data_IF_018491339956
#
_entry.id   IF_018491339956
#
_cell.length_a   1.000
_cell.length_b   1.000
_cell.length_c   1.000
_cell.angle_alpha   90.00
_cell.angle_beta   90.00
_cell.angle_gamma   90.00
#
_symmetry.space_group_name_H-M   'P 1'
#
loop_
_entity.id
_entity.type
_entity.pdbx_description
1 polymer ?
#
# COMPACT_ATOMS: atom_id res chain seq x y z
N UNK A 1 10.85 -18.56 6.79
CA UNK A 1 10.08 -18.51 5.80
C UNK A 1 10.08 -17.10 5.13
N UNK A 2 10.42 -16.55 3.84
CA UNK A 2 10.30 -15.20 2.97
C UNK A 2 8.54 -15.62 2.37
N UNK A 3 7.72 -14.61 2.45
CA UNK A 3 6.83 -14.41 2.38
C UNK A 3 6.31 -12.89 1.30
N UNK A 4 6.00 -13.16 0.63
CA UNK A 4 6.08 -12.12 -0.75
C UNK A 4 4.42 -11.93 -1.62
N UNK A 5 4.17 -10.41 -0.79
CA UNK A 5 2.32 -10.43 -1.64
C UNK A 5 2.86 -9.72 -2.80
N UNK A 6 2.01 -10.45 -3.42
CA UNK A 6 1.98 -9.87 -4.95
C UNK A 6 0.85 -8.44 -5.71
N UNK A 7 0.20 -8.51 -4.73
CA UNK A 7 -0.97 -7.16 -5.11
C UNK A 7 -1.54 -6.98 -3.63
N UNK A 8 -0.84 -5.82 -3.10
CA UNK A 8 -1.40 -4.82 -2.51
C UNK A 8 -1.56 -3.24 -2.81
N UNK A 9 -3.27 -2.80 -2.33
CA UNK A 9 -3.93 -1.69 -2.70
C UNK A 9 -3.41 -0.57 -1.40
N UNK A 10 -2.17 -0.56 -1.15
CA UNK A 10 -1.80 0.35 0.01
C UNK A 10 -2.60 1.63 0.24
N UNK A 11 -1.56 1.90 -1.07
CA UNK A 11 -1.80 3.70 -1.12
C UNK A 11 -3.30 3.95 -1.81
N UNK A 12 -3.86 3.29 -2.46
CA UNK A 12 -5.87 3.57 -2.33
C UNK A 12 -6.03 3.80 -0.92
N UNK A 13 -5.82 2.62 -0.17
CA UNK A 13 -6.39 2.72 1.13
C UNK A 13 -5.86 4.09 1.93
N UNK A 14 -4.52 4.26 1.76
CA UNK A 14 -4.31 5.51 2.51
C UNK A 14 -4.95 6.77 1.97
N UNK A 15 -5.21 7.00 0.20
CA UNK A 15 -5.27 8.14 0.10
C UNK A 15 -7.04 8.40 -0.09
N UNK A 16 -7.87 7.72 -0.72
CA UNK A 16 -9.23 7.53 -0.52
C UNK A 16 -10.02 6.99 0.33
N UNK A 17 -9.80 6.02 1.15
CA UNK A 17 -9.91 5.58 2.52
C UNK A 17 -9.52 6.50 3.41
N UNK A 18 -8.45 7.57 3.41
CA UNK A 18 -8.12 8.40 4.61
C UNK A 18 -7.79 7.66 5.63
N UNK A 19 -6.83 6.45 5.60
CA UNK A 19 -6.69 5.22 6.35
C UNK A 19 -4.71 5.64 6.91
N UNK A 20 -4.76 5.59 8.03
CA UNK A 20 -3.47 5.76 8.23
C UNK A 20 -2.54 4.63 8.08
N UNK A 21 -2.06 3.97 7.33
CA UNK A 21 -0.80 3.03 7.30
C UNK A 21 -0.04 2.75 8.34
N UNK A 22 0.46 3.59 9.63
CA UNK A 22 1.60 3.50 10.74
C UNK A 22 0.63 2.62 11.40
N UNK A 23 -0.70 3.03 11.97
CA UNK A 23 -1.72 2.22 12.67
C UNK A 23 -2.27 0.89 12.56
N UNK A 24 -1.99 0.28 13.52
CA UNK A 24 -2.63 -1.48 13.45
C UNK A 24 -3.79 -1.25 12.87
N UNK A 25 -4.38 -2.21 12.13
CA UNK A 25 -5.40 -2.28 11.68
C UNK A 25 -7.13 -2.62 12.42
N UNK A 26 -6.81 -2.83 14.07
CA UNK A 26 -7.36 -2.31 15.10
C UNK A 26 -7.70 -0.91 15.36
N UNK A 27 -6.76 -0.38 15.28
CA UNK A 27 -6.69 1.43 15.13
C UNK A 27 -7.36 1.88 14.28
N UNK A 28 -6.97 1.38 13.40
CA UNK A 28 -8.22 2.14 11.57
C UNK A 28 -9.38 1.49 11.78
N UNK A 29 -9.69 0.07 12.26
CA UNK A 29 -11.15 0.13 12.07
C UNK A 29 -11.96 0.43 13.42
N UNK A 30 -11.22 0.73 14.07
CA UNK A 30 -12.20 2.01 15.52
C UNK A 30 -12.05 3.24 15.11
N UNK A 31 -11.29 3.90 14.63
CA UNK A 31 -11.15 5.10 14.09
C UNK A 31 -12.30 5.15 12.72
N UNK A 32 -12.67 4.06 12.16
CA UNK A 32 -13.42 4.13 11.23
C UNK A 32 -15.19 3.72 11.92
N UNK A 33 -15.17 3.71 13.17
CA UNK A 33 -16.46 3.18 13.85
C UNK A 33 -17.73 3.92 13.83
N UNK A 34 -18.97 3.18 13.21
CA UNK A 34 -20.47 4.53 13.10
C UNK A 34 -20.20 5.00 11.58
N UNK A 35 -19.03 5.07 10.77
CA UNK A 35 -18.77 5.26 9.19
C UNK A 35 -19.85 4.08 8.68
N UNK A 36 -20.79 5.02 7.62
CA UNK A 36 -21.74 4.19 6.97
C UNK A 36 -21.51 3.58 5.56
N UNK A 37 -20.33 4.36 5.07
CA UNK A 37 -20.05 3.86 3.92
C UNK A 37 -19.13 2.69 4.15
N UNK A 38 -20.01 1.43 2.53
CA UNK A 38 -19.32 0.13 2.38
C UNK A 38 -17.83 0.53 2.79
N UNK A 39 -17.60 -0.77 3.22
CA UNK A 39 -16.25 -1.17 3.65
C UNK A 39 -15.08 -0.42 4.65
N UNK A 40 -16.34 0.86 5.27
CA UNK A 40 -15.31 1.36 6.70
C UNK A 40 -15.54 0.23 7.59
N UNK A 41 -14.71 0.33 8.55
CA UNK A 41 -14.22 -1.06 9.47
C UNK A 41 -13.39 -1.97 9.37
N UNK A 42 -13.34 -2.34 7.89
CA UNK A 42 -13.32 -3.24 7.06
C UNK A 42 -11.90 -3.43 7.06
N UNK A 43 -10.95 -2.59 7.05
CA UNK A 43 -9.17 -2.46 6.40
C UNK A 43 -8.79 -3.79 6.81
N UNK A 44 -7.98 -4.56 6.05
CA UNK A 44 -6.98 -6.26 6.73
C UNK A 44 -5.66 -5.73 6.66
N UNK A 45 -4.91 -4.76 6.03
CA UNK A 45 -3.54 -4.71 5.74
C UNK A 45 -3.22 -3.24 6.44
N UNK A 46 -2.01 -2.88 6.82
CA UNK A 46 -1.81 -1.72 6.92
C UNK A 46 -0.21 -1.98 7.41
N UNK A 47 1.22 -1.24 7.60
CA UNK A 47 3.03 -1.57 7.42
C UNK A 47 2.86 -2.31 9.06
N UNK A 48 2.04 -2.29 10.02
CA UNK A 48 2.37 -3.25 11.13
C UNK A 48 2.62 -4.69 10.96
N UNK A 49 1.21 -4.54 10.05
CA UNK A 49 0.45 -6.07 9.53
C UNK A 49 1.40 -6.86 8.66
N UNK A 50 1.90 -6.14 7.83
CA UNK A 50 3.23 -6.89 6.80
C UNK A 50 4.17 -7.32 7.89
N UNK A 51 4.52 -6.24 8.76
CA UNK A 51 5.42 -6.65 9.30
C UNK A 51 5.66 -7.89 10.55
N UNK A 52 4.04 -7.84 11.08
CA UNK A 52 4.12 -8.96 11.97
C UNK A 52 3.84 -10.19 11.01
N UNK A 53 3.28 -10.04 10.30
CA UNK A 53 2.92 -11.44 9.53
C UNK A 53 4.61 -11.47 8.42
N UNK A 54 5.63 -11.33 8.34
CA UNK A 54 7.13 -11.60 8.10
C UNK A 54 6.52 -11.32 6.60
N UNK A 55 5.93 -10.50 6.03
CA UNK A 55 6.18 -10.02 4.49
C UNK A 55 7.12 -8.96 4.22
N UNK A 56 8.25 -9.24 4.05
CA UNK A 56 9.52 -8.08 3.68
C UNK A 56 9.26 -7.50 2.39
N UNK A 57 8.35 -7.93 1.56
CA UNK A 57 8.37 -7.98 0.10
C UNK A 57 6.84 -7.75 -0.54
N UNK A 58 6.34 -6.67 -0.78
CA UNK A 58 5.13 -7.14 -1.68
C UNK A 58 5.26 -5.86 -3.31
N UNK A 59 4.68 -6.01 -4.08
CA UNK A 59 3.99 -5.24 -5.32
C UNK A 59 2.99 -4.20 -4.58
N UNK A 60 3.44 -2.99 -4.89
CA UNK A 60 2.48 -2.17 -4.02
C UNK A 60 1.41 -1.55 -4.82
N UNK A 61 0.54 -1.66 -5.59
CA UNK A 61 -0.46 -1.50 -6.42
C UNK A 61 -0.68 0.15 -6.44
N UNK A 62 -0.44 0.84 -7.66
CA UNK A 62 -0.81 2.46 -7.66
C UNK A 62 -2.35 1.88 -8.96
N UNK A 63 -3.12 2.49 -8.31
CA UNK A 63 -4.86 2.23 -8.96
C UNK A 63 -5.56 3.39 -9.22
N UNK A 64 -5.92 3.45 -10.65
CA UNK A 64 -7.02 4.42 -10.70
C UNK A 64 -7.90 4.20 -11.85
N UNK A 65 -9.60 4.03 -11.60
CA UNK A 65 -10.16 3.43 -12.89
C UNK A 65 -10.62 4.42 -13.47
N UNK A 66 -10.45 4.39 -14.69
CA UNK A 66 -11.43 5.36 -15.76
C UNK A 66 -13.22 4.88 -15.69
N UNK A 67 -13.70 5.24 -15.80
CA UNK A 67 -15.12 5.37 -15.99
C UNK A 67 -15.14 4.80 -17.69
N UNK A 68 -16.50 3.81 -17.88
CA UNK A 68 -16.97 3.60 -18.59
C UNK A 68 -18.53 3.30 -18.78
N UNK A 69 -18.78 3.36 -20.02
CA UNK A 69 -20.05 3.43 -20.63
C UNK A 69 -20.83 2.10 -20.32
N UNK A 70 -21.68 2.10 -19.11
CA UNK A 70 -22.03 0.85 -18.84
C UNK A 70 -21.87 -0.29 -17.53
N UNK A 71 -20.55 0.53 -17.31
CA UNK A 71 -19.71 -0.59 -15.81
C UNK A 71 -20.48 0.29 -14.57
N UNK A 72 -20.78 -0.96 -14.08
CA UNK A 72 -21.28 -0.60 -12.63
C UNK A 72 -20.30 0.19 -11.69
N UNK A 73 -18.90 -0.15 -12.00
CA UNK A 73 -18.20 -0.10 -10.99
C UNK A 73 -17.76 1.90 -11.55
N UNK A 74 -17.43 2.92 -10.36
CA UNK A 74 -17.60 3.92 -10.12
C UNK A 74 -15.75 4.72 -10.99
N UNK A 75 -15.39 5.41 -11.62
CA UNK A 75 -14.36 5.89 -12.28
C UNK A 75 -14.21 7.01 -12.54
N UNK A 76 -13.27 7.62 -12.26
CA UNK A 76 -12.58 8.84 -13.27
C UNK A 76 -13.04 9.39 -14.37
N UNK A 77 -13.43 10.49 -14.60
CA UNK A 77 -13.95 10.85 -16.01
C UNK A 77 -13.22 11.09 -16.85
N UNK A 78 -12.12 10.71 -17.03
CA UNK A 78 -10.99 10.55 -18.20
C UNK A 78 -9.73 9.48 -17.83
N UNK A 79 -8.42 8.84 -19.17
CA UNK A 79 -7.72 8.45 -18.70
C UNK A 79 -6.57 9.30 -17.42
N UNK A 80 -6.78 10.53 -18.08
CA UNK A 80 -5.60 11.57 -17.30
C UNK A 80 -5.63 11.83 -16.05
N UNK A 81 -7.09 12.18 -15.78
CA UNK A 81 -7.26 11.89 -14.30
C UNK A 81 -7.10 10.93 -13.55
N UNK A 82 -7.11 9.47 -13.88
CA UNK A 82 -6.83 8.51 -13.60
C UNK A 82 -5.16 8.28 -13.52
N UNK A 83 -4.21 8.48 -14.48
CA UNK A 83 -2.92 8.43 -14.43
C UNK A 83 -2.55 9.85 -13.35
N UNK A 84 -3.14 11.05 -13.49
CA UNK A 84 -3.22 11.82 -11.67
C UNK A 84 -3.41 11.06 -10.39
N UNK A 85 -4.63 10.61 -10.57
CA UNK A 85 -4.35 10.04 -8.89
C UNK A 85 -3.27 8.92 -8.77
N UNK A 86 -3.06 7.78 -9.98
CA UNK A 86 -1.92 7.09 -9.75
C UNK A 86 -0.95 7.51 -9.44
N UNK A 87 -0.47 8.30 -9.77
CA UNK A 87 0.61 9.41 -9.84
C UNK A 87 0.78 9.87 -8.21
N UNK A 88 0.04 10.68 -7.87
CA UNK A 88 -0.55 10.35 -6.42
C UNK A 88 -0.27 9.45 -5.20
N UNK A 89 -0.48 8.26 -5.64
CA UNK A 89 -0.13 7.05 -5.15
C UNK A 89 1.39 6.81 -5.04
N UNK A 90 1.98 6.69 -6.22
CA UNK A 90 3.05 7.11 -6.62
C UNK A 90 3.90 8.25 -5.29
N UNK A 91 3.60 9.22 -5.44
CA UNK A 91 4.07 10.09 -4.47
C UNK A 91 4.08 9.61 -3.28
N UNK A 92 2.81 8.72 -3.04
CA UNK A 92 2.64 8.88 -0.97
C UNK A 92 3.58 7.42 -0.79
N UNK A 93 3.83 6.69 -1.93
CA UNK A 93 4.89 5.80 -1.50
C UNK A 93 6.81 6.26 -1.68
N UNK A 94 6.81 7.44 -2.39
CA UNK A 94 8.15 7.89 -2.02
C UNK A 94 8.06 8.92 -0.74
N UNK A 95 6.84 9.52 -0.19
CA UNK A 95 6.78 10.22 1.62
C UNK A 95 7.25 8.91 2.01
N UNK A 96 6.64 7.63 2.23
CA UNK A 96 7.23 6.35 3.13
C UNK A 96 8.60 6.11 3.07
N UNK A 97 8.93 6.61 1.74
CA UNK A 97 10.42 6.03 1.89
C UNK A 97 10.87 7.36 2.06
N UNK A 98 10.93 8.37 2.06
CA UNK A 98 11.24 9.07 2.63
C UNK A 98 11.84 9.54 4.27
N UNK A 99 10.64 8.50 4.87
CA UNK A 99 10.79 8.25 5.98
C UNK A 99 11.20 7.07 6.64
N UNK A 100 11.74 6.46 5.78
CA UNK A 100 12.14 4.59 5.54
C UNK A 100 11.71 4.14 6.66
N UNK A 101 10.64 4.17 6.02
CA UNK A 101 9.28 2.96 6.32
C UNK A 101 8.69 1.57 5.07
N UNK A 102 9.31 2.06 4.01
CA UNK A 102 9.63 1.21 2.94
C UNK A 102 10.69 1.74 1.99
N UNK A 103 11.18 1.18 1.27
CA UNK A 103 12.10 1.34 0.08
C UNK A 103 11.10 0.87 -1.22
N UNK A 104 11.72 1.76 -2.44
CA UNK A 104 11.56 1.47 -3.61
C UNK A 104 12.28 0.14 -3.99
N UNK A 105 12.30 -0.42 -4.61
CA UNK A 105 12.59 -1.96 -5.01
C UNK A 105 12.57 -1.60 -6.97
N UNK A 106 13.53 -1.36 -7.14
CA UNK A 106 13.25 -0.58 -8.80
C UNK A 106 14.29 -1.50 -9.84
N UNK A 107 15.07 -2.49 -9.48
CA UNK A 107 16.00 -3.42 -9.74
C UNK A 107 16.32 -4.44 -9.59
N UNK A 108 16.61 -5.70 -9.95
CA UNK A 108 17.14 -7.02 -9.87
C UNK A 108 18.36 -6.84 -8.35
N UNK A 109 19.21 -5.93 -8.80
CA UNK A 109 20.22 -5.75 -7.68
C UNK A 109 20.06 -4.98 -6.02
N UNK A 110 18.94 -3.82 -6.38
CA UNK A 110 17.91 -3.36 -4.80
C UNK A 110 17.20 -4.74 -4.37
N UNK A 111 16.51 -5.51 -5.22
CA UNK A 111 15.86 -6.46 -4.69
C UNK A 111 17.23 -7.63 -4.13
N UNK A 112 17.69 -7.91 -4.15
CA UNK A 112 19.03 -9.32 -3.71
C UNK A 112 19.37 -8.60 -2.64
N UNK A 113 20.04 -7.13 -2.54
CA UNK A 113 20.18 -6.68 -1.15
C UNK A 113 18.78 -6.11 -0.44
N UNK A 114 17.52 -6.50 -0.88
CA UNK A 114 16.66 -5.67 0.53
C UNK A 114 16.49 -7.15 0.72
N UNK A 115 16.50 -8.03 -0.11
CA UNK A 115 15.76 -9.48 0.73
C UNK A 115 17.47 -10.37 1.61
N UNK A 116 18.60 -9.62 1.52
CA UNK A 116 19.32 -10.25 1.96
C UNK A 116 19.60 -9.55 3.51
N UNK A 117 19.27 -8.15 3.29
CA UNK A 117 19.16 -7.50 4.82
C UNK A 117 18.07 -7.73 5.26
N UNK A 118 17.09 -8.28 5.11
CA UNK A 118 15.75 -9.30 5.72
C UNK A 118 16.09 -10.36 6.15
N UNK A 119 17.02 -10.66 5.54
CA UNK A 119 17.40 -12.27 6.82
C UNK A 119 18.09 -12.23 7.77
N UNK A 120 19.15 -10.68 7.65
CA UNK A 120 19.93 -10.99 8.67
C UNK A 120 19.48 -9.55 9.77
N UNK A 121 18.60 -8.79 9.51
CA UNK A 121 18.28 -7.61 10.19
C UNK A 121 16.80 -7.52 10.38
N UNK A 122 15.56 -8.67 9.93
CA UNK A 122 14.48 -9.20 10.06
C UNK A 122 13.55 -7.88 10.28
N UNK A 123 12.72 -7.52 11.36
CA UNK A 123 11.64 -6.62 11.13
C UNK A 123 11.85 -5.09 11.39
N UNK A 124 13.85 -4.86 11.70
CA UNK A 124 14.73 -3.58 11.64
C UNK A 124 14.09 -2.65 10.10
N UNK A 125 14.38 -3.43 9.36
CA UNK A 125 14.59 -3.18 7.56
C UNK A 125 13.04 -2.25 7.29
N UNK A 126 13.12 -1.20 6.34
CA UNK A 126 12.05 -0.92 5.92
C UNK A 126 11.43 -2.10 5.03
N UNK A 127 10.06 -2.15 4.89
CA UNK A 127 9.52 -2.90 3.83
C UNK A 127 9.52 -2.27 2.65
N UNK A 128 9.87 -3.70 1.71
CA UNK A 128 10.61 -3.74 -0.07
C UNK A 128 9.10 -3.57 -0.03
N UNK A 129 8.78 -2.92 -1.57
CA UNK A 129 7.85 -2.46 -2.42
C UNK A 129 7.99 -2.17 -3.79
N UNK A 130 7.79 -2.75 -4.59
CA UNK A 130 7.91 -2.58 -6.31
C UNK A 130 6.36 -2.26 -6.52
#
# INVERSE_FOLDING_TARGET
MLLIDAHLDLAMNALEWNRDLNLSVEQVRQAEAGMKQKGRGCGTTTLPELRRAEVPLTVATVISRTGRPGSPASGTAHQEISYAKAQGQLAYYRVLESQNKVRIIANRQSLDQHIDACQQEGAKEPLGII
#
